data_IF_365802511799
#
_entry.id   IF_365802511799
#
_cell.length_a   1.000
_cell.length_b   1.000
_cell.length_c   1.000
_cell.angle_alpha   90.00
_cell.angle_beta   90.00
_cell.angle_gamma   90.00
#
_symmetry.space_group_name_H-M   'P 1'
#
loop_
_entity.id
_entity.type
_entity.pdbx_description
1 polymer ?
#
# COMPACT_ATOMS: atom_id res chain seq x y z
N UNK A 1 -13.86 -14.92 2.92
CA UNK A 1 -12.33 -15.63 2.38
C UNK A 1 -11.17 -14.13 2.31
N UNK A 2 -10.40 -14.42 2.91
CA UNK A 2 -9.31 -13.21 3.42
C UNK A 2 -8.63 -12.85 1.74
N UNK A 3 -9.16 -10.88 1.35
CA UNK A 3 -8.56 -10.33 0.59
C UNK A 3 -8.09 -9.28 0.55
N UNK A 4 -6.80 -9.05 0.39
CA UNK A 4 -6.12 -7.92 0.67
C UNK A 4 -6.31 -7.25 -0.65
N UNK A 5 -5.98 -6.09 -0.53
CA UNK A 5 -5.83 -4.28 -1.28
C UNK A 5 -4.84 -3.92 -1.04
N UNK A 6 -4.65 -3.14 -2.46
CA UNK A 6 -3.55 -2.31 -1.86
C UNK A 6 -3.63 -0.87 -1.31
N UNK A 7 -2.69 -0.58 -0.31
CA UNK A 7 -2.86 0.62 0.49
C UNK A 7 -3.78 2.04 -0.08
N UNK A 8 -5.10 2.20 0.66
CA UNK A 8 -5.98 3.11 0.36
C UNK A 8 -7.08 2.58 -0.83
N UNK A 9 -6.33 1.86 -1.47
CA UNK A 9 -7.70 1.20 -2.48
C UNK A 9 -9.10 0.24 -1.98
N UNK A 10 -8.87 -0.34 -0.86
CA UNK A 10 -9.98 -0.90 -0.32
C UNK A 10 -11.02 -0.51 1.29
N UNK A 11 -11.28 -0.64 1.55
CA UNK A 11 -12.73 -0.41 2.43
C UNK A 11 -11.88 0.48 3.42
N UNK A 12 -10.79 0.09 4.22
CA UNK A 12 -9.96 0.64 4.99
C UNK A 12 -10.01 2.12 5.35
N UNK A 13 -9.46 2.15 4.08
CA UNK A 13 -8.89 3.91 3.38
C UNK A 13 -7.62 3.84 3.82
N UNK A 14 -7.13 5.08 2.64
CA UNK A 14 -5.68 5.31 3.58
C UNK A 14 -5.07 5.60 4.74
N UNK A 15 -6.47 7.11 5.08
CA UNK A 15 -6.31 7.89 6.03
C UNK A 15 -6.11 6.66 7.63
N UNK A 16 -6.82 5.84 7.70
CA UNK A 16 -6.81 4.77 8.36
C UNK A 16 -5.55 3.78 8.92
N UNK A 17 -5.18 3.32 7.79
CA UNK A 17 -3.56 2.69 7.51
C UNK A 17 -2.66 3.56 8.03
N UNK A 18 -2.70 4.78 7.13
CA UNK A 18 -1.47 5.55 7.77
C UNK A 18 -1.80 6.29 9.26
N UNK A 19 -2.48 6.00 9.54
CA UNK A 19 -2.67 6.22 11.21
C UNK A 19 -2.26 5.46 11.95
N UNK A 20 -2.67 4.12 11.51
CA UNK A 20 -2.18 2.83 12.47
C UNK A 20 -0.48 2.90 12.08
N UNK A 21 0.06 3.15 10.61
CA UNK A 21 1.45 3.04 10.82
C UNK A 21 2.31 4.24 11.73
N UNK A 22 1.44 5.31 12.00
CA UNK A 22 2.36 6.11 12.32
C UNK A 22 1.95 6.31 14.13
N UNK A 23 0.77 5.47 14.33
CA UNK A 23 0.28 5.57 15.78
C UNK A 23 1.60 5.77 17.28
N UNK A 24 1.91 6.41 18.08
CA UNK A 24 2.81 6.91 19.17
C UNK A 24 2.71 5.62 19.36
N UNK A 25 1.83 4.65 20.31
CA UNK A 25 2.17 3.11 20.86
C UNK A 25 2.48 2.33 19.86
N UNK A 26 2.60 2.58 18.58
CA UNK A 26 3.37 1.21 17.91
C UNK A 26 4.41 1.32 17.25
N UNK A 27 5.05 2.50 17.12
CA UNK A 27 6.59 2.98 16.43
C UNK A 27 7.22 2.11 16.32
N UNK A 28 7.52 1.19 18.05
CA UNK A 28 8.69 0.16 17.32
C UNK A 28 8.01 -0.89 17.30
N UNK A 29 6.97 -1.22 16.37
CA UNK A 29 6.15 -2.22 16.08
C UNK A 29 6.91 -2.52 15.08
N UNK A 30 7.40 -4.01 14.47
CA UNK A 30 7.23 -3.90 12.62
C UNK A 30 6.18 -3.73 12.01
N UNK A 31 6.22 -2.84 10.81
CA UNK A 31 5.20 -3.12 9.61
C UNK A 31 5.50 -4.00 8.70
N UNK A 32 4.37 -5.10 8.16
CA UNK A 32 4.54 -5.42 7.09
C UNK A 32 3.59 -5.80 6.26
N UNK A 33 3.98 -5.32 4.85
CA UNK A 33 2.75 -5.05 3.63
C UNK A 33 2.91 -6.54 3.24
N UNK A 34 1.51 -7.28 2.95
CA UNK A 34 1.27 -8.45 2.40
C UNK A 34 0.53 -7.73 1.09
N UNK A 35 0.32 -6.32 0.48
CA UNK A 35 -0.53 -6.20 -0.49
C UNK A 35 -0.16 -6.89 -1.49
N UNK A 36 -1.47 -7.05 -2.25
CA UNK A 36 -1.19 -7.83 -3.68
C UNK A 36 -0.50 -7.12 -4.86
N UNK A 37 0.31 -7.75 -5.77
CA UNK A 37 1.27 -7.10 -6.77
C UNK A 37 -0.38 -7.20 -8.05
N UNK A 38 0.37 -5.77 -8.70
CA UNK A 38 -0.46 -4.95 -9.56
C UNK A 38 -0.08 -5.22 -10.76
N UNK A 39 -1.02 -5.43 -11.59
CA UNK A 39 -1.17 -6.17 -13.28
C UNK A 39 -2.16 -7.01 -13.54
N UNK A 40 -2.55 -6.69 -14.77
CA UNK A 40 -3.58 -7.31 -15.59
C UNK A 40 -3.06 -9.10 -15.73
N UNK A 41 -2.11 -9.21 -16.12
CA UNK A 41 -1.50 -10.24 -16.42
C UNK A 41 -0.88 -11.07 -15.60
N UNK A 42 -0.70 -12.33 -15.30
CA UNK A 42 -0.20 -12.78 -14.43
C UNK A 42 1.60 -12.93 -14.73
N UNK A 43 1.99 -12.50 -15.80
CA UNK A 43 3.23 -12.60 -16.43
C UNK A 43 3.66 -11.14 -16.20
N UNK A 44 3.30 -10.39 -16.02
CA UNK A 44 3.48 -8.82 -15.66
C UNK A 44 3.17 -8.40 -14.78
N UNK A 45 3.01 -8.79 -13.48
CA UNK A 45 2.58 -8.38 -12.33
C UNK A 45 4.21 -7.57 -11.48
N UNK A 46 3.55 -6.72 -11.09
CA UNK A 46 4.47 -5.72 -10.26
C UNK A 46 4.59 -5.68 -8.90
N UNK A 47 5.80 -5.79 -8.07
CA UNK A 47 5.52 -5.65 -6.86
C UNK A 47 5.49 -4.21 -5.97
N UNK A 48 4.02 -3.59 -5.20
CA UNK A 48 3.51 -2.66 -4.83
C UNK A 48 4.66 -1.81 -3.72
N UNK A 49 5.24 -2.31 -3.36
CA UNK A 49 5.87 -1.97 -1.78
C UNK A 49 6.88 -1.01 -1.71
N UNK A 50 7.40 -0.49 -2.93
CA UNK A 50 8.32 0.73 -3.05
C UNK A 50 7.53 1.67 -3.09
N UNK A 51 6.68 1.79 -3.75
CA UNK A 51 5.75 3.00 -3.94
C UNK A 51 4.71 3.35 -2.45
N UNK A 52 4.43 1.99 -2.43
CA UNK A 52 3.72 1.79 -1.32
C UNK A 52 4.13 2.11 -0.12
N UNK A 53 5.56 2.11 0.50
CA UNK A 53 5.99 2.51 1.72
C UNK A 53 6.38 3.96 1.72
N UNK A 54 6.83 4.28 0.03
CA UNK A 54 6.86 5.84 -0.15
C UNK A 54 5.98 6.80 0.08
N UNK A 55 4.50 6.34 0.11
CA UNK A 55 2.81 6.79 0.11
C UNK A 55 2.97 7.04 1.30
N UNK A 56 3.19 5.95 2.40
CA UNK A 56 3.35 5.85 3.56
C UNK A 56 4.23 7.24 4.32
N UNK A 57 5.17 7.27 4.24
CA UNK A 57 5.90 7.77 4.66
C UNK A 57 6.03 9.48 4.32
N UNK A 58 5.47 9.88 3.16
CA UNK A 58 5.06 11.27 2.40
C UNK A 58 4.08 11.66 3.31
N UNK A 59 2.64 10.95 3.67
CA UNK A 59 1.67 10.93 4.33
C UNK A 59 0.59 11.72 3.31
N UNK A 60 0.95 11.59 2.05
CA UNK A 60 -0.38 11.78 1.15
C UNK A 60 -0.83 10.47 0.44
N UNK A 61 -2.04 10.48 -0.37
CA UNK A 61 -2.24 9.47 -0.37
C UNK A 61 -2.24 9.92 -1.86
N UNK A 62 -2.02 8.84 -2.80
CA UNK A 62 -1.65 8.76 -4.75
C UNK A 62 -2.50 8.25 -5.00
N UNK A 63 -3.97 8.74 -5.49
CA UNK A 63 -4.80 8.31 -6.66
C UNK A 63 -4.28 7.37 -7.69
N UNK A 64 -2.87 7.62 -8.26
CA UNK A 64 -2.35 7.50 -9.39
C UNK A 64 -1.68 6.35 -9.40
N UNK A 65 -1.36 5.78 -7.89
CA UNK A 65 0.12 4.76 -7.54
C UNK A 65 -0.16 3.83 -8.26
N UNK A 66 -1.53 2.88 -8.52
CA UNK A 66 -1.71 1.59 -8.96
C UNK A 66 -0.82 1.64 -10.87
N UNK A 67 -1.19 2.94 -11.36
CA UNK A 67 -0.61 3.15 -12.97
C UNK A 67 0.57 3.41 -12.57
N UNK A 68 1.58 4.24 -11.37
CA UNK A 68 2.65 3.95 -11.59
C UNK A 68 3.32 2.68 -11.21
N UNK A 69 2.86 1.91 -10.37
CA UNK A 69 2.93 0.30 -10.33
C UNK A 69 3.35 -0.51 -11.74
N UNK A 70 2.04 -0.35 -12.50
CA UNK A 70 2.25 -1.06 -14.02
C UNK A 70 3.21 -0.42 -14.48
N UNK A 71 3.81 1.00 -14.75
CA UNK A 71 4.32 1.55 -15.16
C UNK A 71 6.46 1.16 -14.89
N UNK A 72 6.67 0.41 -13.65
CA UNK A 72 7.66 0.21 -13.50
C UNK A 72 8.73 -0.74 -14.38
#
# INVERSE_FOLDING_TARGET
>A
KDRHENIGFGHIGYKALHHIVHHPQLMHVPKILETPYVGEDKKDKKPPYKLEIEMLKNGTFDEGLLEKIKAQ
#
